data_IF_258233336804
#
_entry.id   IF_258233336804
#
_cell.length_a   1.000
_cell.length_b   1.000
_cell.length_c   1.000
_cell.angle_alpha   90.00
_cell.angle_beta   90.00
_cell.angle_gamma   90.00
#
_symmetry.space_group_name_H-M   'P 1'
#
loop_
_entity.id
_entity.type
_entity.pdbx_description
1 polymer ?
#
# COMPACT_ATOMS: atom_id res chain seq x y z
N UNK A 1 -4.42 -2.67 16.53
CA UNK A 1 -4.06 -3.05 14.95
C UNK A 1 -2.86 -1.94 14.37
N UNK A 2 -1.98 -2.56 14.46
CA UNK A 2 -0.68 -1.77 13.79
C UNK A 2 -1.07 -1.61 12.02
N UNK A 3 0.06 -0.69 11.67
CA UNK A 3 -0.36 -0.73 10.26
C UNK A 3 1.20 -0.37 9.57
N UNK A 4 1.51 -0.88 8.19
CA UNK A 4 2.41 -0.77 7.75
C UNK A 4 2.56 -0.10 6.81
N UNK A 5 3.18 0.42 5.80
CA UNK A 5 3.02 0.88 4.49
C UNK A 5 4.38 0.90 3.58
N UNK A 6 3.62 0.74 2.81
CA UNK A 6 4.53 -0.25 1.57
C UNK A 6 4.04 0.87 -0.14
N UNK A 7 5.27 1.22 -0.63
CA UNK A 7 5.06 1.60 -1.91
C UNK A 7 5.62 0.42 -2.95
N UNK A 8 4.99 -0.66 -3.80
CA UNK A 8 5.27 -1.65 -4.38
C UNK A 8 5.38 -1.48 -5.88
N UNK A 9 5.85 -0.73 -6.83
CA UNK A 9 6.76 -0.29 -7.57
C UNK A 9 6.14 1.43 -7.45
N UNK A 10 4.87 1.39 -8.14
CA UNK A 10 3.91 2.50 -8.19
C UNK A 10 2.48 2.45 -7.62
N UNK A 11 2.49 1.28 -7.03
CA UNK A 11 0.85 1.07 -6.15
C UNK A 11 1.56 0.98 -4.72
N UNK A 12 0.81 2.28 -3.66
CA UNK A 12 0.15 2.33 -2.11
C UNK A 12 -0.31 0.80 -2.01
N UNK A 13 0.34 0.39 -0.88
CA UNK A 13 -0.11 -0.80 -0.04
C UNK A 13 -0.20 -0.42 1.50
N UNK A 14 -1.19 -1.14 2.27
CA UNK A 14 -0.75 -1.09 3.43
C UNK A 14 -1.35 -1.96 3.82
N UNK A 15 -0.58 -2.67 5.06
CA UNK A 15 -0.57 -4.13 5.57
C UNK A 15 -1.66 -3.44 7.17
N UNK A 16 -2.50 -4.24 7.59
CA UNK A 16 -3.18 -4.06 9.03
C UNK A 16 -2.63 -5.07 9.60
N UNK A 17 -1.91 -5.16 10.65
CA UNK A 17 -1.71 -6.24 11.62
C UNK A 17 -1.79 -6.61 12.63
N UNK A 18 -2.21 -8.05 12.73
CA UNK A 18 -3.11 -8.30 14.10
C UNK A 18 -2.08 -9.46 14.38
N UNK A 19 -2.66 -9.88 16.05
CA UNK A 19 -2.06 -10.87 16.55
C UNK A 19 -1.70 -11.80 15.80
N UNK A 20 -2.52 -12.48 15.05
CA UNK A 20 -2.20 -13.65 14.30
C UNK A 20 -2.56 -13.53 13.00
N UNK A 21 -2.70 -12.67 12.41
CA UNK A 21 -3.09 -11.96 11.10
C UNK A 21 -3.06 -10.92 10.81
N UNK A 22 -2.24 -10.96 9.20
CA UNK A 22 -1.77 -9.73 8.47
C UNK A 22 -2.97 -9.29 7.35
N UNK A 23 -3.70 -8.48 7.27
CA UNK A 23 -4.42 -8.11 6.23
C UNK A 23 -4.26 -7.12 4.83
N UNK A 24 -3.80 -7.29 3.39
CA UNK A 24 -3.29 -6.43 3.06
C UNK A 24 -4.18 -5.14 1.65
N UNK A 25 -3.93 -3.82 1.76
CA UNK A 25 -5.15 -3.46 0.85
C UNK A 25 -4.43 -2.48 0.27
N UNK A 26 -4.27 -2.75 -1.38
CA UNK A 26 -4.33 -1.93 -2.20
C UNK A 26 -4.82 -0.56 -2.97
N UNK A 27 -3.75 0.15 -3.39
CA UNK A 27 -4.73 1.20 -3.54
C UNK A 27 -5.06 1.47 -5.09
N UNK A 28 -6.42 1.46 -5.40
CA UNK A 28 -7.41 1.05 -6.61
C UNK A 28 -7.04 2.62 -7.79
N UNK A 29 -6.10 2.17 -8.79
CA UNK A 29 -6.16 3.84 -9.38
C UNK A 29 -7.58 3.84 -10.55
N UNK A 30 -8.72 3.50 -10.62
CA UNK A 30 -9.89 4.16 -11.21
C UNK A 30 -10.20 4.68 -9.83
N UNK A 31 -10.77 3.93 -8.74
CA UNK A 31 -11.36 4.61 -7.74
C UNK A 31 -10.51 5.74 -6.68
N UNK A 32 -9.30 5.24 -6.69
CA UNK A 32 -8.73 6.18 -5.72
C UNK A 32 -8.73 5.98 -4.18
N UNK A 33 -9.90 4.20 -4.32
CA UNK A 33 -9.71 3.77 -2.48
C UNK A 33 -8.71 2.43 -2.58
N UNK A 34 -8.40 2.07 -1.40
CA UNK A 34 -7.97 1.03 -0.95
C UNK A 34 -9.08 -0.56 -0.72
N UNK A 35 -8.68 -1.26 -1.54
CA UNK A 35 -9.42 -2.07 -1.22
C UNK A 35 -8.10 -3.73 -1.29
N UNK A 36 -8.82 -4.49 -0.40
CA UNK A 36 -8.39 -5.93 0.28
C UNK A 36 -7.31 -6.86 -0.98
N UNK A 37 -6.40 -6.64 -1.23
CA UNK A 37 -5.76 -7.54 -2.17
C UNK A 37 -4.61 -8.30 -1.38
N UNK A 38 -4.50 -9.85 -1.53
CA UNK A 38 -3.83 -10.92 -0.64
C UNK A 38 -2.54 -11.13 -1.34
N UNK A 39 -2.86 -10.55 -2.64
CA UNK A 39 -1.70 -10.28 -3.92
C UNK A 39 -0.35 -10.10 -2.83
N UNK A 40 -0.54 -9.27 -2.44
CA UNK A 40 0.57 -8.53 -1.92
C UNK A 40 1.37 -8.82 -0.77
N UNK A 41 0.38 -9.65 0.23
CA UNK A 41 1.21 -10.54 0.82
C UNK A 41 2.58 -11.05 0.85
N UNK A 42 2.35 -11.88 -0.60
CA UNK A 42 3.66 -12.66 -1.09
C UNK A 42 4.37 -11.54 -1.64
N UNK A 43 4.12 -10.59 -2.07
CA UNK A 43 4.90 -9.35 -3.10
C UNK A 43 6.17 -8.95 -1.85
N UNK A 44 5.37 -8.78 -0.70
CA UNK A 44 5.54 -7.93 0.22
C UNK A 44 6.53 -8.70 0.92
N UNK A 45 6.38 -9.55 1.48
CA UNK A 45 6.94 -10.82 2.49
C UNK A 45 8.27 -11.34 1.93
N UNK A 46 7.50 -11.51 0.51
CA UNK A 46 8.72 -12.14 -0.46
C UNK A 46 9.61 -11.62 -1.55
N UNK A 47 9.70 -10.40 -1.16
CA UNK A 47 10.03 -9.08 -2.42
C UNK A 47 11.64 -9.41 -2.70
N UNK A 48 12.17 -10.42 -3.60
CA UNK A 48 13.33 -10.71 -4.06
C UNK A 48 13.62 -9.45 -5.05
N UNK A 49 13.07 -9.22 -5.34
CA UNK A 49 12.88 -7.75 -6.54
C UNK A 49 13.62 -6.22 -6.17
N UNK A 50 13.41 -6.22 -4.78
CA UNK A 50 13.24 -5.20 -3.79
C UNK A 50 11.97 -3.72 -4.19
N UNK A 51 11.36 -3.77 -5.25
CA UNK A 51 10.25 -2.76 -5.95
C UNK A 51 9.25 -2.75 -4.47
N UNK A 52 9.37 -3.37 -3.15
CA UNK A 52 8.89 -3.00 -2.45
C UNK A 52 9.85 -1.95 -1.00
N UNK A 53 9.14 -0.73 -1.06
CA UNK A 53 9.88 -0.10 0.02
C UNK A 53 8.58 0.45 1.04
N UNK A 54 9.22 0.40 2.02
CA UNK A 54 8.49 0.74 3.23
C UNK A 54 8.38 2.08 3.61
N UNK A 55 7.85 2.73 3.74
CA UNK A 55 7.23 4.52 4.05
C UNK A 55 6.80 4.42 5.54
N UNK A 56 6.83 6.13 6.17
CA UNK A 56 6.68 6.15 7.10
C UNK A 56 4.47 6.92 7.15
N UNK A 57 4.18 7.09 7.67
CA UNK A 57 2.42 7.12 7.76
C UNK A 57 2.28 8.59 6.83
N UNK A 58 3.24 9.44 7.13
CA UNK A 58 3.03 10.70 6.31
C UNK A 58 3.46 10.63 5.08
N UNK A 59 5.04 9.96 4.74
CA UNK A 59 5.13 10.26 3.42
C UNK A 59 4.51 9.25 2.63
N UNK A 60 4.18 8.15 3.55
CA UNK A 60 2.91 7.20 2.07
C UNK A 60 1.66 7.96 1.91
N UNK A 61 0.68 9.26 2.70
CA UNK A 61 -0.41 9.93 2.61
C UNK A 61 0.28 10.62 1.88
N UNK A 62 1.81 11.22 1.88
CA UNK A 62 1.69 12.35 0.91
C UNK A 62 1.93 11.71 -0.38
N UNK A 63 2.14 10.63 -0.33
CA UNK A 63 3.00 10.12 -2.02
C UNK A 63 1.17 9.57 -2.36
N UNK A 64 0.32 8.85 -1.69
CA UNK A 64 -1.00 8.99 -2.30
C UNK A 64 -1.48 10.17 -2.72
N UNK A 65 -1.72 11.35 -1.74
CA UNK A 65 -2.33 12.68 -2.46
C UNK A 65 -1.42 13.20 -3.46
N UNK A 66 -0.47 13.11 -3.76
CA UNK A 66 0.17 13.75 -5.00
C UNK A 66 -0.87 12.63 -6.37
N UNK A 67 -0.37 11.43 -5.87
CA UNK A 67 -0.90 10.60 -6.96
C UNK A 67 -2.31 10.85 -7.19
N UNK A 68 -3.18 10.87 -6.42
CA UNK A 68 -4.79 11.14 -6.88
C UNK A 68 -5.02 12.45 -7.21
N UNK A 69 -4.33 13.49 -6.79
CA UNK A 69 -4.11 14.80 -7.91
C UNK A 69 -3.67 14.58 -9.27
N UNK A 70 -2.40 13.94 -9.37
CA UNK A 70 -1.43 13.62 -11.09
C UNK A 70 -2.84 12.76 -11.62
N UNK A 71 -3.83 12.17 -11.20
CA UNK A 71 -4.24 11.12 -11.75
C UNK A 71 -6.23 11.67 -11.75
N UNK A 72 -6.61 12.88 -11.50
CA UNK A 72 -7.36 13.20 -10.87
C UNK A 72 -8.39 12.29 -10.40
N UNK A 73 -8.29 11.81 -9.35
CA UNK A 73 -8.96 10.68 -8.50
C UNK A 73 -9.66 11.43 -7.44
N UNK A 74 -10.54 11.04 -6.68
CA UNK A 74 -11.35 11.82 -5.41
C UNK A 74 -10.53 11.13 -4.28
#
# INVERSE_FOLDING_TARGET
MEKKFYIYGVRPIFEEVEENYSTFYAFQFDTGEFKEDMTYASKIWSDFSGDAKEFTEEEFNAYVRELKTERGLP
#
